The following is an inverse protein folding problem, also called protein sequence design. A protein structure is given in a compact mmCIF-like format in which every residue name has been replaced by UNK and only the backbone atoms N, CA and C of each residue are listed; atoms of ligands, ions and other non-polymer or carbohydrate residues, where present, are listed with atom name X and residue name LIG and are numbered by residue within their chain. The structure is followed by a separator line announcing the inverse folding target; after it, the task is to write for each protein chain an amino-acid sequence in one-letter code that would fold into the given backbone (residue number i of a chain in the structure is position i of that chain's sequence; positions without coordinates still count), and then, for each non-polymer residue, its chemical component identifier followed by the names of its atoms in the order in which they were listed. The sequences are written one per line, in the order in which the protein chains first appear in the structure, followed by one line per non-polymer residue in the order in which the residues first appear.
data_IF_566633342977
#
_entry.id   IF_566633342977
#
_cell.length_a   1.000
_cell.length_b   1.000
_cell.length_c   1.000
_cell.angle_alpha   90.00
_cell.angle_beta   90.00
_cell.angle_gamma   90.00
#
_symmetry.space_group_name_H-M   'P 1'
#
loop_
_entity.id
_entity.type
_entity.pdbx_description
1 polymer ?
#
# COMPACT_ATOMS: atom_id res chain seq x y z
N UNK A 1 10.50 17.65 1.58
CA UNK A 1 10.83 17.58 0.30
C UNK A 1 9.83 16.20 0.04
N UNK A 2 9.09 15.77 -0.87
CA UNK A 2 8.73 14.46 -1.65
C UNK A 2 9.52 13.97 -2.47
N UNK A 3 9.83 12.61 -2.05
CA UNK A 3 10.43 11.39 -2.65
C UNK A 3 9.96 11.02 -3.70
N UNK A 4 10.72 10.70 -4.74
CA UNK A 4 10.26 10.17 -6.28
C UNK A 4 10.70 8.87 -5.60
N UNK A 5 9.56 8.37 -5.65
CA UNK A 5 10.00 6.65 -5.41
C UNK A 5 10.32 6.11 -6.16
N UNK A 6 11.52 4.86 -6.46
CA UNK A 6 12.06 4.37 -7.12
C UNK A 6 11.20 2.97 -7.11
N UNK A 7 10.56 2.59 -8.45
CA UNK A 7 9.56 1.43 -8.86
C UNK A 7 10.33 0.30 -10.18
N UNK A 8 9.94 -0.46 -9.85
CA UNK A 8 9.73 -2.16 -10.83
C UNK A 8 8.29 -2.00 -11.84
N UNK A 9 8.89 -2.43 -12.55
CA UNK A 9 6.89 -2.69 -13.21
C UNK A 9 7.25 -3.80 -14.47
N UNK A 10 5.97 -4.53 -14.20
CA UNK A 10 5.80 -5.50 -15.48
C UNK A 10 4.23 -5.16 -16.35
N UNK A 11 4.51 -5.19 -17.29
CA UNK A 11 4.07 -4.84 -18.46
C UNK A 11 2.89 -5.53 -18.44
N UNK A 12 1.52 -5.42 -19.18
CA UNK A 12 0.20 -6.08 -19.63
C UNK A 12 0.63 -6.79 -20.59
N UNK A 13 0.50 -8.12 -20.44
CA UNK A 13 0.85 -9.15 -21.33
C UNK A 13 0.13 -9.46 -22.83
N UNK A 14 -1.02 -8.21 -22.63
CA UNK A 14 -1.91 -8.27 -23.55
C UNK A 14 -1.13 -7.52 -25.07
N UNK A 15 -0.56 -6.09 -24.34
CA UNK A 15 0.08 -4.79 -24.89
C UNK A 15 -0.94 -3.84 -24.58
N UNK A 16 -2.09 -4.01 -24.46
CA UNK A 16 -2.83 -3.09 -23.72
C UNK A 16 -3.23 -2.86 -22.29
N UNK A 17 -2.86 -1.11 -21.87
CA UNK A 17 -3.20 -1.09 -20.72
C UNK A 17 -4.43 -0.60 -20.39
N UNK A 18 -5.26 -1.44 -19.17
CA UNK A 18 -6.17 -0.77 -18.91
C UNK A 18 -6.89 -1.04 -17.41
N UNK A 19 -5.84 -1.21 -16.77
CA UNK A 19 -6.31 -1.30 -15.37
C UNK A 19 -4.21 -1.32 -14.66
N UNK A 20 -4.10 -0.59 -13.84
CA UNK A 20 -3.03 -0.64 -12.85
C UNK A 20 -3.04 -1.34 -11.27
N UNK A 21 -2.26 -2.46 -11.65
CA UNK A 21 -1.77 -3.04 -9.97
C UNK A 21 -0.54 -2.30 -9.17
N UNK A 22 -0.94 -1.71 -8.04
CA UNK A 22 0.56 -1.19 -7.49
C UNK A 22 0.41 -2.15 -6.04
N UNK A 23 1.76 -2.46 -5.81
CA UNK A 23 2.10 -3.40 -5.10
C UNK A 23 2.51 -2.43 -3.86
N UNK A 24 2.43 -2.89 -2.78
CA UNK A 24 2.90 -2.21 -1.43
C UNK A 24 3.44 -3.28 -0.39
N UNK A 25 4.58 -3.34 -0.21
CA UNK A 25 5.29 -4.32 0.48
C UNK A 25 5.69 -4.04 1.62
N UNK A 26 6.08 -5.23 2.58
CA UNK A 26 5.87 -4.58 4.37
C UNK A 26 7.27 -4.06 4.77
N UNK A 27 7.18 -3.95 5.71
CA UNK A 27 8.18 -3.77 6.60
C UNK A 27 9.56 -4.76 6.24
N UNK A 28 10.67 -3.85 6.01
CA UNK A 28 11.95 -4.40 5.67
C UNK A 28 12.55 -5.12 4.25
N UNK A 29 10.90 -5.48 3.51
CA UNK A 29 11.33 -5.75 1.91
C UNK A 29 11.42 -5.05 1.34
N UNK A 30 11.58 -5.17 0.06
CA UNK A 30 11.21 -4.02 -1.01
C UNK A 30 10.42 -4.21 -2.60
N UNK A 31 10.08 -3.27 -3.59
CA UNK A 31 9.22 -3.76 -4.20
C UNK A 31 9.30 -5.08 -4.98
N UNK A 32 10.21 -5.59 -5.09
CA UNK A 32 10.55 -7.03 -5.63
C UNK A 32 9.67 -8.52 -5.33
N UNK A 33 10.46 -7.99 -3.74
CA UNK A 33 9.57 -9.06 -2.74
C UNK A 33 7.65 -9.54 -3.40
N UNK A 34 7.01 -8.34 -3.96
CA UNK A 34 5.40 -8.96 -4.26
C UNK A 34 5.23 -8.91 -5.51
N UNK A 35 6.30 -7.89 -6.66
CA UNK A 35 6.45 -8.00 -8.06
C UNK A 35 6.66 -9.35 -8.92
N UNK A 36 6.74 -10.37 -8.19
CA UNK A 36 6.98 -11.39 -8.44
C UNK A 36 5.75 -12.13 -8.39
N UNK A 37 4.29 -11.40 -8.28
CA UNK A 37 3.19 -12.34 -8.10
C UNK A 37 2.38 -11.73 -9.45
N UNK A 38 2.67 -11.06 -10.06
CA UNK A 38 2.82 -10.10 -11.44
C UNK A 38 2.68 -11.48 -12.54
N UNK A 39 3.53 -12.00 -12.32
CA UNK A 39 3.69 -13.41 -13.13
C UNK A 39 2.55 -14.29 -13.47
N UNK A 40 1.74 -14.38 -12.16
CA UNK A 40 0.60 -15.76 -12.18
C UNK A 40 -0.31 -14.80 -12.17
N UNK A 41 -0.80 -13.42 -11.29
CA UNK A 41 -2.23 -12.43 -11.71
C UNK A 41 -2.19 -12.13 -13.47
N UNK A 42 -1.02 -11.55 -14.05
CA UNK A 42 -0.65 -11.41 -15.42
C UNK A 42 -1.84 -12.26 -16.66
N UNK A 43 -2.00 -13.94 -15.77
CA UNK A 43 -2.78 -14.42 -16.71
C UNK A 43 -3.90 -14.97 -17.06
N UNK A 44 -5.02 -13.84 -15.62
CA UNK A 44 -5.56 -13.80 -15.72
C UNK A 44 -6.33 -12.22 -15.46
N UNK A 45 -5.10 -11.52 -15.81
CA UNK A 45 -5.20 -9.87 -15.65
C UNK A 45 -4.22 -9.55 -17.03
N UNK A 46 -4.56 -10.02 -17.92
CA UNK A 46 -3.60 -9.58 -19.51
C UNK A 46 -3.68 -8.12 -19.76
N UNK A 47 -4.80 -7.43 -19.39
CA UNK A 47 -4.67 -6.24 -19.74
C UNK A 47 -4.17 -4.79 -18.39
N UNK A 48 -3.26 -5.73 -17.76
CA UNK A 48 -3.00 -5.01 -16.39
C UNK A 48 -1.60 -4.94 -16.34
N UNK A 49 -1.30 -3.67 -15.80
CA UNK A 49 0.20 -3.11 -15.70
C UNK A 49 0.14 -3.35 -14.28
N UNK A 50 1.51 -3.73 -13.29
CA UNK A 50 1.90 -3.83 -12.36
C UNK A 50 2.99 -2.89 -11.71
N UNK A 51 3.11 -2.09 -10.96
CA UNK A 51 4.21 -1.50 -10.16
C UNK A 51 4.22 -1.67 -8.88
N UNK A 52 5.88 -2.05 -8.31
CA UNK A 52 6.04 -2.10 -7.60
C UNK A 52 7.09 -1.23 -6.84
N UNK A 53 6.53 0.22 -6.06
CA UNK A 53 8.19 1.28 -5.44
C UNK A 53 8.55 0.24 -4.17
N UNK A 54 9.93 0.98 -4.38
CA UNK A 54 10.11 0.66 -2.77
C UNK A 54 9.85 2.35 -1.97
N UNK A 55 9.41 1.83 -0.41
CA UNK A 55 8.97 2.61 0.22
C UNK A 55 10.34 3.49 0.74
N UNK A 56 9.78 4.75 0.76
CA UNK A 56 10.77 6.27 0.65
C UNK A 56 12.21 5.55 1.67
N UNK A 57 12.22 5.12 2.99
CA UNK A 57 12.73 5.07 3.69
C UNK A 57 14.21 3.59 3.84
N UNK A 58 15.19 3.37 4.03
CA UNK A 58 15.98 2.50 3.85
C UNK A 58 15.67 1.91 5.38
N UNK A 59 15.19 0.41 5.70
CA UNK A 59 15.16 -0.21 6.76
C UNK A 59 16.42 -0.19 7.54
N UNK A 60 16.00 0.03 9.29
CA UNK A 60 17.15 0.51 9.78
C UNK A 60 17.01 -0.92 10.58
N UNK A 61 16.45 -2.17 10.72
CA UNK A 61 16.53 -3.54 11.19
C UNK A 61 17.26 -4.55 10.25
N UNK A 62 17.17 -3.95 8.73
CA UNK A 62 17.53 -4.48 7.52
C UNK A 62 18.16 -3.83 6.38
N UNK A 63 19.15 -3.84 6.26
CA UNK A 63 19.89 -3.00 5.27
C UNK A 63 19.67 -3.09 4.05
N UNK A 64 18.99 -4.49 3.46
CA UNK A 64 19.18 -4.47 2.37
C UNK A 64 17.30 -4.17 2.32
N UNK A 65 16.56 -3.65 3.07
CA UNK A 65 15.11 -3.29 2.85
C UNK A 65 14.70 -2.23 2.90
N UNK A 66 13.61 -1.74 2.76
CA UNK A 66 12.76 -0.44 2.87
C UNK A 66 11.65 -0.32 3.88
N UNK A 67 11.13 0.50 4.56
CA UNK A 67 10.26 0.63 5.36
C UNK A 67 9.21 2.18 5.12
N UNK A 68 7.94 2.22 5.57
CA UNK A 68 7.21 3.33 4.57
C UNK A 68 7.53 4.22 6.03
N UNK A 69 7.25 4.22 7.43
CA UNK A 69 7.65 4.42 8.26
C UNK A 69 8.37 3.85 9.52
N UNK A 70 9.15 4.47 10.27
CA UNK A 70 9.02 3.75 11.53
C UNK A 70 8.75 2.78 12.58
N UNK A 71 8.77 1.91 13.25
CA UNK A 71 7.95 0.96 13.73
C UNK A 71 8.57 0.70 15.35
N UNK A 72 7.98 1.94 16.02
CA UNK A 72 8.91 2.08 17.71
C UNK A 72 9.21 0.84 18.32
N UNK A 73 8.15 -0.13 18.20
CA UNK A 73 8.81 -1.85 18.96
C UNK A 73 9.35 -2.85 18.11
N UNK A 74 9.67 -2.49 17.12
CA UNK A 74 10.54 -3.20 16.17
C UNK A 74 11.57 -2.28 16.43
N UNK A 75 12.21 -0.59 15.86
CA UNK A 75 13.19 -0.48 15.49
C UNK A 75 14.27 0.53 16.82
N UNK A 76 13.13 0.72 17.90
CA UNK A 76 13.36 1.57 18.83
C UNK A 76 13.03 3.21 18.58
N UNK A 77 12.49 3.30 17.79
CA UNK A 77 12.40 4.74 17.55
C UNK A 77 11.45 5.09 17.95
N UNK A 78 10.96 6.71 18.18
CA UNK A 78 9.73 7.23 19.19
C UNK A 78 8.34 7.41 18.34
N UNK A 79 7.51 7.31 18.79
CA UNK A 79 5.82 7.28 18.14
C UNK A 79 6.08 8.97 17.23
N UNK A 80 7.02 9.72 17.73
CA UNK A 80 6.81 11.34 16.87
C UNK A 80 7.76 10.85 15.88
N UNK A 81 8.76 10.25 15.46
CA UNK A 81 9.71 9.80 14.48
C UNK A 81 8.44 8.56 13.65
N UNK A 82 7.82 7.94 13.93
CA UNK A 82 6.83 7.45 13.43
C UNK A 82 5.56 8.04 12.77
N UNK A 83 5.23 8.99 13.16
CA UNK A 83 3.92 9.87 12.85
C UNK A 83 4.58 10.39 11.82
N UNK A 84 5.63 11.27 12.28
CA UNK A 84 7.03 12.05 10.35
C UNK A 84 6.76 11.53 9.98
N UNK A 85 7.53 9.84 10.03
CA UNK A 85 7.99 8.96 8.75
C UNK A 85 6.16 9.00 8.11
N UNK A 86 5.11 8.62 8.92
CA UNK A 86 3.78 8.29 8.14
C UNK A 86 3.45 9.57 7.34
N UNK A 87 3.50 10.97 7.90
CA UNK A 87 3.23 11.91 7.12
C UNK A 87 3.83 11.66 5.82
N UNK A 88 5.38 11.59 5.46
CA UNK A 88 6.21 11.74 4.37
C UNK A 88 5.84 10.44 3.75
N UNK A 89 5.65 9.38 4.19
CA UNK A 89 5.00 8.48 2.97
C UNK A 89 4.12 8.59 2.45
N UNK A 90 2.96 8.92 3.76
CA UNK A 90 1.44 9.59 3.19
C UNK A 90 1.60 10.13 1.67
N UNK A 91 2.33 11.30 1.96
CA UNK A 91 2.79 12.32 0.76
C UNK A 91 3.67 12.01 -0.46
N UNK A 92 4.53 10.74 -0.51
CA UNK A 92 5.50 10.13 -1.13
C UNK A 92 4.53 9.41 -1.83
N UNK A 93 3.42 8.38 -1.17
CA UNK A 93 3.03 7.35 -1.88
C UNK A 93 1.68 8.14 -2.48
N UNK A 94 1.51 9.13 -2.00
CA UNK A 94 -0.21 9.78 -3.14
C UNK A 94 0.63 9.88 -4.43
N UNK A 95 1.63 11.00 -4.27
CA UNK A 95 2.38 11.14 -5.33
C UNK A 95 2.89 10.34 -6.23
N UNK A 96 3.21 8.93 -5.93
CA UNK A 96 3.46 8.23 -6.74
C UNK A 96 2.36 7.28 -7.63
N UNK A 97 1.30 7.42 -6.63
CA UNK A 97 -0.04 7.14 -7.62
C UNK A 97 0.02 7.83 -8.17
N UNK A 98 -0.27 9.22 -8.25
CA UNK A 98 -1.14 9.98 -9.30
C UNK A 98 -0.36 10.50 -10.70
N UNK A 99 1.55 10.09 -10.52
CA UNK A 99 2.00 10.07 -11.24
C UNK A 99 2.21 8.58 -12.19
N UNK A 100 2.16 7.85 -11.61
CA UNK A 100 1.61 6.34 -12.15
C UNK A 100 0.39 6.15 -12.71
N UNK A 101 -0.58 6.71 -12.38
CA UNK A 101 -1.96 6.71 -13.27
C UNK A 101 -1.34 7.55 -14.59
N UNK A 102 -0.89 9.14 -14.33
CA UNK A 102 -1.12 9.98 -15.96
C UNK A 102 0.17 9.40 -16.39
N UNK A 103 1.42 8.64 -16.37
CA UNK A 103 2.27 7.76 -17.28
C UNK A 103 1.89 6.96 -17.75
N UNK A 104 0.76 5.83 -17.26
CA UNK A 104 0.02 4.74 -17.97
C UNK A 104 -1.18 4.97 -18.48
N UNK A 105 -1.83 7.12 -18.20
CA UNK A 105 -3.00 7.19 -19.57
C UNK A 105 -4.04 6.50 -17.79
N UNK A 106 -3.79 6.07 -17.12
CA UNK A 106 -5.07 5.73 -16.33
C UNK A 106 -5.68 6.41 -15.33
N UNK A 107 -6.81 5.91 -14.39
CA UNK A 107 -7.67 6.67 -13.47
C UNK A 107 -7.66 6.01 -12.15
N UNK A 108 -8.41 6.32 -11.20
CA UNK A 108 -8.39 5.99 -9.79
C UNK A 108 -9.51 4.80 -10.12
N UNK A 109 -10.20 5.20 -10.84
CA UNK A 109 -11.11 4.08 -10.73
C UNK A 109 -11.00 2.65 -12.06
N UNK A 110 -9.73 2.68 -12.37
CA UNK A 110 -8.60 1.24 -12.90
C UNK A 110 -7.91 1.46 -11.83
N UNK A 111 -7.17 1.82 -11.14
CA UNK A 111 -6.33 1.32 -10.10
C UNK A 111 -6.23 0.74 -8.94
N UNK A 112 -5.71 -0.30 -8.22
CA UNK A 112 -5.82 -1.22 -7.18
C UNK A 112 -4.77 -1.20 -6.66
N UNK A 113 -4.88 -0.93 -5.41
CA UNK A 113 -3.65 -1.39 -4.21
C UNK A 113 -3.45 -2.22 -3.65
N UNK A 114 -2.63 -3.13 -3.85
CA UNK A 114 -2.25 -4.46 -3.06
C UNK A 114 -1.41 -4.14 -2.05
N UNK A 115 -1.68 -4.23 -0.47
CA UNK A 115 -0.51 -4.35 0.18
C UNK A 115 -0.33 -5.12 1.18
N UNK A 116 1.05 -5.34 1.61
CA UNK A 116 1.48 -6.65 2.59
C UNK A 116 2.04 -5.96 4.05
N UNK A 117 1.14 -6.12 5.29
CA UNK A 117 1.77 -5.81 6.73
C UNK A 117 1.56 -4.11 6.24
N UNK A 118 3.20 -3.61 6.84
CA UNK A 118 3.00 -2.11 6.92
C UNK A 118 2.32 -1.84 5.59
N UNK A 119 2.63 -2.37 4.14
CA UNK A 119 2.16 -2.33 2.47
C UNK A 119 0.71 -2.08 2.77
N UNK A 120 0.13 -2.92 3.64
CA UNK A 120 -2.18 -2.77 3.73
C UNK A 120 -1.93 -1.52 4.70
N UNK A 121 -1.10 -1.10 5.96
CA UNK A 121 -1.36 0.02 6.41
C UNK A 121 -1.42 1.17 5.62
N UNK A 122 -0.64 1.17 4.65
CA UNK A 122 -0.49 2.16 3.86
C UNK A 122 -1.51 2.11 2.60
N UNK A 123 -1.45 1.13 2.23
CA UNK A 123 -3.38 1.24 1.41
C UNK A 123 -4.46 1.58 1.86
N UNK A 124 -4.74 0.97 3.22
CA UNK A 124 -5.67 1.41 3.93
C UNK A 124 -5.55 3.02 4.38
N UNK A 125 -4.22 3.64 4.67
CA UNK A 125 -4.52 4.88 4.95
C UNK A 125 -4.31 5.49 3.99
N UNK A 126 -4.04 5.70 2.48
CA UNK A 126 -3.56 6.46 1.71
C UNK A 126 -5.40 6.45 0.71
N UNK A 127 -5.66 5.07 0.53
CA UNK A 127 -6.86 4.88 -0.43
C UNK A 127 -8.38 5.61 -0.42
N UNK A 128 -8.45 5.74 0.99
CA UNK A 128 -10.04 6.30 1.41
C UNK A 128 -10.03 7.97 1.58
N UNK A 129 -8.56 8.37 1.68
CA UNK A 129 -8.60 9.79 1.61
C UNK A 129 -7.71 10.60 0.55
N UNK A 130 -8.54 9.44 -0.82
CA UNK A 130 -8.10 10.11 -2.27
C UNK A 130 -9.80 10.04 -2.51
N UNK A 131 -9.75 11.76 -3.31
CA UNK A 131 -10.87 12.02 -3.65
C UNK A 131 -11.89 11.30 -4.38
N UNK A 132 -10.81 10.76 -5.45
CA UNK A 132 -11.84 9.98 -6.34
C UNK A 132 -11.59 8.24 -5.90
N UNK A 133 -12.49 7.40 -5.88
CA UNK A 133 -12.24 6.24 -5.49
C UNK A 133 -11.48 5.22 -6.40
N UNK A 134 -10.45 4.95 -5.80
CA UNK A 134 -9.71 3.94 -6.57
C UNK A 134 -10.81 2.29 -7.13
N UNK A 135 -10.19 1.92 -8.25
CA UNK A 135 -11.10 0.73 -7.88
C UNK A 135 -10.91 -0.57 -7.30
N UNK A 136 -9.90 -0.45 -5.96
CA UNK A 136 -9.88 -1.09 -4.55
C UNK A 136 -8.56 -1.39 -4.13
N UNK A 137 -9.06 -1.93 -2.77
CA UNK A 137 -8.09 -2.28 -1.65
C UNK A 137 -7.64 -3.73 -1.76
N UNK A 138 -6.73 -4.34 -1.72
CA UNK A 138 -6.09 -6.11 -1.44
C UNK A 138 -5.29 -5.86 -0.46
N UNK A 139 -5.38 -6.13 1.18
CA UNK A 139 -4.82 -5.92 2.01
C UNK A 139 -4.55 -7.62 2.86
N UNK A 140 -3.36 -7.91 2.76
CA UNK A 140 -2.75 -9.18 3.50
C UNK A 140 -2.10 -8.25 4.74
N UNK A 141 -2.69 -9.28 6.07
CA UNK A 141 -2.25 -9.06 7.45
C UNK A 141 -1.65 -7.79 8.44
N UNK A 142 -2.69 -6.50 7.60
CA UNK A 142 -2.46 -5.08 7.73
C UNK A 142 -3.38 -5.02 9.17
N UNK A 143 -3.35 -3.69 9.38
CA UNK A 143 -4.38 -3.17 10.39
C UNK A 143 -4.87 -1.71 9.97
N UNK A 144 -5.65 -0.81 10.00
CA UNK A 144 -5.78 0.87 10.30
C UNK A 144 -4.89 1.43 11.18
N UNK A 145 -4.17 2.40 10.92
CA UNK A 145 -3.61 3.23 11.82
C UNK A 145 -4.07 3.56 12.75
N UNK A 146 -4.96 4.82 12.58
CA UNK A 146 -5.60 5.61 13.08
C UNK A 146 -7.12 5.41 12.83
N UNK A 147 -8.07 4.77 13.47
CA UNK A 147 -9.03 4.65 13.00
C UNK A 147 -10.23 5.80 12.99
N UNK A 148 -9.99 6.78 14.10
CA UNK A 148 -10.45 8.08 14.31
C UNK A 148 -9.98 9.06 13.32
N UNK A 149 -8.81 9.07 12.47
CA UNK A 149 -8.57 10.03 11.95
C UNK A 149 -8.67 9.80 10.47
N UNK A 150 -8.78 8.23 10.32
CA UNK A 150 -9.57 8.03 9.11
C UNK A 150 -11.32 8.04 8.94
N UNK A 151 -11.92 7.72 9.98
CA UNK A 151 -13.25 8.08 9.79
C UNK A 151 -13.43 10.06 9.39
N UNK A 152 -12.62 10.42 9.97
CA UNK A 152 -12.61 12.16 10.00
C UNK A 152 -12.13 12.88 8.62
N UNK A 153 -11.07 11.70 8.33
CA UNK A 153 -10.41 12.11 6.66
C UNK A 153 -10.68 11.42 5.66
N UNK A 154 -11.78 10.22 5.33
CA UNK A 154 -12.36 9.53 4.73
C UNK A 154 -13.29 10.81 3.10
N UNK A 155 -12.31 10.43 2.32
CA UNK A 155 -12.86 11.19 1.11
C UNK A 155 -14.01 10.46 0.29
N UNK A 156 -13.71 8.89 0.22
CA UNK A 156 -13.60 8.08 -0.81
C UNK A 156 -14.11 6.44 0.10
N UNK A 157 -14.85 5.39 -0.68
CA UNK A 157 -15.00 3.91 0.19
C UNK A 157 -14.61 3.08 -0.77
N UNK A 158 -13.24 3.07 -1.33
CA UNK A 158 -13.13 2.14 -2.23
C UNK A 158 -13.44 -0.04 -1.48
N UNK A 159 -14.12 -0.27 -2.63
CA UNK A 159 -14.16 -1.83 -2.24
C UNK A 159 -12.58 -2.48 -1.97
N UNK A 160 -12.79 -3.12 -0.65
CA UNK A 160 -11.95 -3.63 0.21
C UNK A 160 -12.06 -5.06 0.77
N UNK A 161 -11.39 -5.76 0.21
CA UNK A 161 -10.76 -7.22 0.39
C UNK A 161 -9.61 -6.93 1.71
N UNK A 162 -9.63 -8.19 3.00
CA UNK A 162 -8.76 -7.76 3.60
C UNK A 162 -9.01 -9.64 3.75
N UNK A 163 -7.33 -10.15 4.15
CA UNK A 163 -7.02 -11.10 4.29
C UNK A 163 -5.93 -11.26 5.81
N UNK A 164 -6.25 -12.14 6.52
CA UNK A 164 -5.37 -12.27 7.31
C UNK A 164 -5.05 -13.49 8.04
N UNK A 165 -4.18 -13.72 8.80
CA UNK A 165 -3.98 -15.53 9.38
C UNK A 165 -4.30 -15.48 10.63
N UNK A 166 -4.91 -16.48 10.92
CA UNK A 166 -5.56 -16.23 12.55
C UNK A 166 -4.48 -16.85 13.58
N UNK A 167 -2.82 -16.74 13.14
CA UNK A 167 -1.87 -16.82 13.74
C UNK A 167 -0.94 -16.04 13.32
N UNK A 168 -1.10 -14.74 13.11
CA UNK A 168 -0.49 -13.58 12.70
C UNK A 168 0.34 -13.42 14.54
N UNK A 169 1.32 -13.02 14.73
CA UNK A 169 2.26 -12.96 15.86
C UNK A 169 2.65 -11.56 15.64
N UNK A 170 2.72 -11.02 14.53
CA UNK A 170 3.31 -9.73 14.25
C UNK A 170 2.24 -8.46 14.48
N UNK A 171 1.58 -8.63 13.45
CA UNK A 171 -0.34 -7.98 13.34
C UNK A 171 -1.13 -8.66 13.92
N UNK A 172 -2.04 -8.76 15.05
CA UNK A 172 -2.70 -9.23 15.67
C UNK A 172 -3.69 -9.75 14.96
N UNK A 173 -4.72 -10.97 14.96
CA UNK A 173 -5.80 -11.29 14.08
C UNK A 173 -6.91 -10.21 14.31
N UNK A 174 -7.25 -9.99 15.74
CA UNK A 174 -8.21 -8.44 16.02
C UNK A 174 -7.90 -7.87 15.40
N UNK A 175 -7.02 -7.44 14.14
CA UNK A 175 -6.85 -6.10 13.95
C UNK A 175 -7.75 -6.18 12.37
N UNK A 176 -8.00 -7.45 11.90
CA UNK A 176 -8.67 -7.66 10.92
C UNK A 176 -10.55 -7.01 11.75
N UNK A 177 -10.82 -7.45 12.47
CA UNK A 177 -12.55 -7.25 13.16
C UNK A 177 -12.50 -5.41 13.28
N UNK A 178 -11.37 -4.35 13.77
CA UNK A 178 -11.01 -3.36 14.10
C UNK A 178 -11.17 -2.98 12.23
N UNK A 179 -10.22 -3.25 11.55
CA UNK A 179 -10.57 -2.85 10.36
C UNK A 179 -11.81 -2.89 9.66
N UNK A 180 -12.13 -4.14 9.66
CA UNK A 180 -13.73 -4.20 9.11
C UNK A 180 -14.60 -3.60 10.04
N UNK A 181 -15.00 -3.29 11.46
CA UNK A 181 -15.64 -1.97 11.86
C UNK A 181 -15.63 -0.57 11.26
N UNK A 182 -14.20 -0.09 11.22
CA UNK A 182 -13.95 1.14 10.75
C UNK A 182 -14.37 1.70 9.34
N UNK A 183 -13.81 0.31 8.62
CA UNK A 183 -14.42 0.40 7.22
C UNK A 183 -15.74 0.45 6.58
N UNK A 184 -16.93 -0.05 7.69
CA UNK A 184 -18.33 -0.38 7.18
C UNK A 184 -19.03 1.14 7.96
N UNK A 185 -18.29 2.00 8.49
CA UNK A 185 -18.80 3.33 8.68
C UNK A 185 -18.53 4.21 7.79
#
# INVERSE_FOLDING_TARGET
MTVILDSNRVNSRSGVDSSLVIFLHGYGANGNDLLGLADQLSEHLPDTVFLAPDAPETCSVNPGGFQWFPIPWIDGSTEEESERGLLRATEDLQMFIKQSMEEEGLSEAETILIGFSQGTMMALHVGPRMVDSILGIIGFSGRILNPESLLEDCKSKPPTLLIHGDQDDVVPFSSLSTAESTLQE
#
